data_IF_470683454472
#
_entry.id   IF_470683454472
#
_cell.length_a   1.000
_cell.length_b   1.000
_cell.length_c   1.000
_cell.angle_alpha   90.00
_cell.angle_beta   90.00
_cell.angle_gamma   90.00
#
_symmetry.space_group_name_H-M   'P 1'
#
loop_
_entity.id
_entity.type
_entity.pdbx_description
1 polymer ?
#
# COMPACT_ATOMS: atom_id res chain seq x y z
N UNK A 1 17.75 9.12 -25.51
CA UNK A 1 17.20 10.54 -25.23
C UNK A 1 15.75 10.31 -24.55
N UNK A 2 16.01 10.72 -23.16
CA UNK A 2 15.02 10.86 -22.11
C UNK A 2 15.90 11.90 -21.06
N UNK A 3 15.03 12.85 -21.44
CA UNK A 3 15.66 14.15 -20.86
C UNK A 3 14.34 14.19 -19.49
N UNK A 4 15.01 13.90 -18.60
CA UNK A 4 13.91 14.11 -17.46
C UNK A 4 13.08 15.38 -17.40
N UNK A 5 11.67 15.64 -17.64
CA UNK A 5 10.94 16.65 -17.60
C UNK A 5 10.41 16.92 -16.22
N UNK A 6 11.05 17.74 -15.49
CA UNK A 6 10.87 17.97 -14.58
C UNK A 6 12.59 18.41 -13.88
N UNK A 7 13.29 19.63 -13.84
CA UNK A 7 14.31 20.33 -12.89
C UNK A 7 14.62 19.70 -11.76
N UNK A 8 13.57 19.65 -10.68
CA UNK A 8 13.47 20.07 -9.55
C UNK A 8 12.82 19.01 -8.83
N UNK A 9 12.14 17.72 -8.98
CA UNK A 9 11.14 16.49 -8.55
C UNK A 9 12.14 16.04 -7.52
N UNK A 10 12.82 16.68 -6.54
CA UNK A 10 13.23 16.98 -5.23
C UNK A 10 11.98 16.70 -4.00
N UNK A 11 11.58 15.96 -3.94
CA UNK A 11 10.95 16.04 -2.78
C UNK A 11 11.27 15.47 -1.56
N UNK A 12 13.14 15.49 -1.35
CA UNK A 12 13.70 15.58 0.08
C UNK A 12 13.92 16.36 1.08
N UNK A 13 13.18 17.90 1.19
CA UNK A 13 12.41 18.58 1.54
C UNK A 13 12.12 18.35 3.19
N UNK A 14 11.76 19.62 4.24
CA UNK A 14 10.62 19.49 4.94
C UNK A 14 9.73 20.37 4.81
N UNK A 15 8.67 19.61 5.07
CA UNK A 15 7.60 20.55 4.99
C UNK A 15 6.70 21.25 6.32
N UNK A 16 6.77 22.85 5.89
CA UNK A 16 5.96 23.38 7.36
C UNK A 16 4.89 23.24 7.81
N UNK A 17 4.32 23.23 8.59
CA UNK A 17 2.86 23.49 9.08
C UNK A 17 1.93 24.29 8.46
N UNK A 18 2.66 25.71 7.89
CA UNK A 18 1.95 26.81 6.95
C UNK A 18 1.56 25.92 5.64
N UNK A 19 3.07 25.47 4.97
CA UNK A 19 3.08 24.72 3.79
C UNK A 19 1.71 23.73 3.74
N UNK A 20 1.67 22.97 4.84
CA UNK A 20 0.49 21.70 4.60
C UNK A 20 -0.81 22.59 4.79
N UNK A 21 -0.90 23.42 6.02
CA UNK A 21 -2.08 24.23 5.89
C UNK A 21 -2.29 25.07 4.59
N UNK A 22 -1.78 25.47 3.63
CA UNK A 22 -2.12 25.68 2.31
C UNK A 22 -2.92 24.97 1.46
N UNK A 23 -1.94 23.74 1.69
CA UNK A 23 -2.27 22.26 0.61
C UNK A 23 -4.35 21.98 1.30
N UNK A 24 -3.80 22.11 2.67
CA UNK A 24 -5.53 21.40 2.95
C UNK A 24 -6.46 22.72 2.73
N UNK A 25 -6.32 23.97 2.71
CA UNK A 25 -7.23 25.34 2.19
C UNK A 25 -7.11 25.01 0.74
N UNK A 26 -6.23 24.56 -0.57
CA UNK A 26 -6.49 24.77 -1.70
C UNK A 26 -7.18 23.33 -1.74
N UNK A 27 -7.26 22.51 -0.68
CA UNK A 27 -8.60 21.17 -1.27
C UNK A 27 -9.60 21.40 -1.03
N UNK A 28 -9.85 22.52 -0.12
CA UNK A 28 -10.97 22.84 0.59
C UNK A 28 -11.68 23.59 -0.03
N UNK A 29 -11.05 24.60 -1.25
CA UNK A 29 -11.43 25.57 -1.78
C UNK A 29 -11.62 25.23 -3.30
N UNK A 30 -11.87 23.90 -3.24
CA UNK A 30 -12.17 22.98 -4.70
C UNK A 30 -13.91 23.11 -5.03
N UNK A 31 -14.23 23.80 -5.67
CA UNK A 31 -16.24 23.47 -5.99
C UNK A 31 -16.71 22.37 -5.65
N UNK A 32 -15.63 21.20 -5.82
CA UNK A 32 -16.34 19.91 -5.38
C UNK A 32 -16.10 19.12 -4.14
N UNK A 33 -15.62 19.94 -3.61
CA UNK A 33 -14.95 19.70 -1.90
C UNK A 33 -16.76 18.90 -1.08
N UNK A 34 -17.50 20.39 -1.34
CA UNK A 34 -18.40 20.08 0.21
C UNK A 34 -19.74 18.73 -0.76
N UNK A 35 -19.55 18.54 -2.11
CA UNK A 35 -20.00 17.34 -2.61
C UNK A 35 -19.27 15.57 -2.18
N UNK A 36 -17.76 16.28 -2.47
CA UNK A 36 -17.30 14.51 -2.28
C UNK A 36 -17.13 14.66 -0.79
N UNK A 37 -16.78 15.35 0.28
CA UNK A 37 -16.77 15.38 1.75
C UNK A 37 -18.07 15.35 2.32
N UNK A 38 -19.45 15.52 2.02
CA UNK A 38 -20.57 15.67 2.71
C UNK A 38 -21.21 13.95 3.09
N UNK A 39 -20.11 13.64 4.03
CA UNK A 39 -19.99 12.30 4.33
C UNK A 39 -21.40 12.38 5.80
N UNK A 40 -22.34 11.03 5.54
CA UNK A 40 -23.75 11.00 6.55
C UNK A 40 -22.82 10.99 8.05
N UNK A 41 -23.17 12.02 8.57
CA UNK A 41 -22.64 12.01 10.56
C UNK A 41 -23.50 10.89 11.61
N UNK A 42 -24.62 10.54 10.95
CA UNK A 42 -25.12 9.26 11.66
C UNK A 42 -25.87 8.28 11.55
N UNK A 43 -25.07 8.12 9.73
CA UNK A 43 -25.42 6.88 9.15
C UNK A 43 -25.07 5.43 10.23
N UNK A 44 -25.46 3.91 10.05
CA UNK A 44 -25.10 3.14 10.58
C UNK A 44 -23.36 2.71 10.38
N UNK A 45 -22.68 2.25 10.67
CA UNK A 45 -21.51 1.84 10.51
C UNK A 45 -20.51 3.01 10.18
N UNK A 46 -21.02 4.30 10.41
CA UNK A 46 -20.01 5.48 10.00
C UNK A 46 -19.38 5.77 11.29
N UNK A 47 -17.87 6.46 11.39
CA UNK A 47 -17.57 6.80 12.28
C UNK A 47 -16.92 8.40 12.11
N UNK A 48 -16.91 8.75 13.19
CA UNK A 48 -16.46 10.89 12.45
C UNK A 48 -15.63 11.16 13.24
N UNK A 49 -14.43 11.46 13.19
CA UNK A 49 -12.94 11.78 13.76
C UNK A 49 -13.11 12.80 15.14
N UNK A 50 -12.56 12.63 16.23
CA UNK A 50 -12.74 13.63 17.21
C UNK A 50 -11.36 14.47 17.47
N UNK A 51 -11.46 15.18 18.37
CA UNK A 51 -10.67 16.22 18.82
C UNK A 51 -9.57 15.48 20.28
N UNK A 52 -9.87 14.01 20.28
CA UNK A 52 -8.84 13.22 21.12
C UNK A 52 -7.63 12.94 20.74
N UNK A 53 -6.44 13.85 21.40
CA UNK A 53 -4.64 13.70 21.07
C UNK A 53 -4.80 12.05 21.82
N UNK A 54 -4.11 11.45 21.65
CA UNK A 54 -3.35 10.63 21.82
C UNK A 54 -1.87 10.44 21.13
N UNK A 55 -0.83 10.07 22.17
CA UNK A 55 0.59 9.94 21.62
C UNK A 55 0.69 9.14 20.33
N UNK A 56 -0.17 7.98 19.76
CA UNK A 56 0.08 7.60 18.43
C UNK A 56 -0.59 8.28 17.31
N UNK A 57 -1.54 9.20 17.25
CA UNK A 57 -1.93 10.41 16.49
C UNK A 57 -0.36 10.76 15.83
N UNK A 58 -1.07 11.21 14.62
CA UNK A 58 0.60 11.42 13.74
C UNK A 58 -0.45 13.20 13.09
N UNK A 59 0.85 13.88 12.75
CA UNK A 59 0.22 15.26 11.61
C UNK A 59 -0.50 15.37 10.68
N UNK A 60 0.13 13.88 10.21
CA UNK A 60 0.28 13.66 8.45
C UNK A 60 0.26 12.54 8.27
N UNK A 61 -0.95 11.53 7.45
CA UNK A 61 -1.00 10.30 7.20
C UNK A 61 -1.27 10.13 5.87
N UNK A 62 -0.69 9.33 4.89
CA UNK A 62 -1.49 8.91 3.58
C UNK A 62 -1.92 8.07 3.77
N UNK A 63 -3.34 7.54 2.90
CA UNK A 63 -4.31 6.50 2.59
C UNK A 63 -4.46 6.53 1.54
N UNK A 64 -4.44 5.13 0.89
CA UNK A 64 -4.99 4.32 -0.14
C UNK A 64 -5.38 3.07 0.00
N UNK A 65 -6.78 2.70 -0.51
CA UNK A 65 -7.96 1.65 -0.24
C UNK A 65 -7.93 0.41 -1.55
N UNK A 66 -7.73 -0.65 -1.78
CA UNK A 66 -8.46 -1.64 -2.39
C UNK A 66 -9.47 -1.55 -2.50
N UNK A 67 -10.54 -1.66 -3.30
CA UNK A 67 -11.69 -1.73 -3.44
C UNK A 67 -12.03 -2.91 -4.26
N UNK A 68 -13.43 -3.93 -3.69
CA UNK A 68 -14.62 -4.97 -4.41
C UNK A 68 -15.61 -4.86 -4.45
N UNK A 69 -16.71 -5.53 -5.49
CA UNK A 69 -17.74 -4.94 -5.55
C UNK A 69 -18.64 -6.32 -4.57
N UNK A 70 -20.11 -5.67 -4.02
CA UNK A 70 -20.47 -6.93 -3.40
C UNK A 70 -21.98 -5.81 -3.75
N UNK A 71 -22.84 -7.00 -3.28
CA UNK A 71 -24.54 -7.03 -3.64
C UNK A 71 -25.13 -7.76 -2.26
N UNK A 72 -26.27 -6.37 -1.88
CA UNK A 72 -26.73 -6.86 -0.71
C UNK A 72 -27.70 -8.18 -1.09
N UNK A 73 -27.78 -8.95 0.11
CA UNK A 73 -28.66 -10.29 -0.39
C UNK A 73 -30.24 -10.06 -0.16
N UNK A 74 -30.60 -10.66 -1.27
CA UNK A 74 -32.29 -10.06 -1.51
C UNK A 74 -32.78 -8.85 -2.07
N UNK A 75 -31.56 -8.55 -2.81
CA UNK A 75 -31.66 -7.15 -3.27
C UNK A 75 -30.98 -6.95 -4.90
N UNK A 76 -31.03 -6.12 -5.16
CA UNK A 76 -30.65 -5.45 -7.17
C UNK A 76 -29.05 -4.74 -6.39
N UNK A 77 -28.86 -4.48 -4.90
CA UNK A 77 -28.16 -2.89 -5.05
C UNK A 77 -26.56 -3.61 -4.46
N UNK A 78 -25.89 -3.41 -5.67
CA UNK A 78 -24.61 -2.95 -6.13
C UNK A 78 -23.54 -2.12 -5.35
N UNK A 79 -22.69 -2.15 -4.55
CA UNK A 79 -21.84 -1.77 -3.82
C UNK A 79 -20.64 -1.98 -4.44
N UNK A 80 -19.93 -0.82 -5.20
CA UNK A 80 -18.70 -0.61 -5.91
C UNK A 80 -17.63 -0.49 -5.46
N UNK A 81 -18.03 -0.81 -4.17
CA UNK A 81 -16.38 0.55 -3.49
C UNK A 81 -16.36 -0.55 -1.80
N UNK A 82 -16.54 -1.25 -1.97
CA UNK A 82 -16.46 -2.45 -0.74
C UNK A 82 -15.31 -2.53 0.14
N UNK A 83 -14.64 -2.19 0.82
CA UNK A 83 -12.95 -2.03 1.34
C UNK A 83 -12.48 -3.50 1.35
N UNK A 84 -11.55 -3.69 0.77
CA UNK A 84 -10.79 -4.75 0.47
C UNK A 84 -9.21 -5.14 1.15
N UNK A 85 -8.70 -3.88 0.83
CA UNK A 85 -7.44 -3.72 1.89
C UNK A 85 -7.39 -2.14 2.42
N UNK A 86 -6.50 -2.02 3.49
CA UNK A 86 -6.21 -0.38 3.36
C UNK A 86 -5.02 -0.33 3.79
N UNK A 87 -3.68 0.97 3.25
CA UNK A 87 -2.56 1.09 3.24
C UNK A 87 -2.44 2.57 3.72
N UNK A 88 -1.64 2.95 5.10
CA UNK A 88 -1.36 3.92 5.63
C UNK A 88 0.20 4.42 5.44
N UNK A 89 0.43 5.06 5.92
CA UNK A 89 1.70 5.66 5.61
C UNK A 89 2.15 6.75 6.45
N UNK A 90 3.05 6.80 7.19
CA UNK A 90 3.26 8.20 7.90
C UNK A 90 3.85 9.29 6.99
N UNK A 91 3.02 10.40 7.05
CA UNK A 91 3.85 11.42 6.03
C UNK A 91 4.95 12.10 5.95
N UNK A 92 5.81 12.05 7.17
CA UNK A 92 6.70 12.66 7.34
C UNK A 92 7.92 11.72 7.15
N UNK A 93 7.66 10.31 7.20
CA UNK A 93 8.45 9.66 7.42
C UNK A 93 7.78 7.91 5.75
N UNK A 94 7.39 8.72 5.32
CA UNK A 94 6.71 8.06 4.39
C UNK A 94 7.02 6.71 3.19
N UNK A 95 8.40 7.08 3.07
CA UNK A 95 9.47 6.34 2.73
C UNK A 95 9.50 5.31 3.60
N UNK A 96 9.75 5.16 4.69
CA UNK A 96 10.54 4.31 6.06
C UNK A 96 9.26 3.50 6.77
N UNK A 97 8.21 4.22 6.66
CA UNK A 97 7.40 4.23 7.52
C UNK A 97 5.59 3.81 7.00
N UNK A 98 5.63 2.89 7.12
CA UNK A 98 4.59 2.26 6.69
C UNK A 98 3.37 2.13 8.22
N UNK A 99 2.71 2.81 8.15
CA UNK A 99 2.12 2.38 9.73
C UNK A 99 0.83 1.52 9.41
N UNK A 100 0.07 1.52 8.86
CA UNK A 100 -0.70 0.52 8.37
C UNK A 100 -0.72 0.20 6.91
N UNK A 101 -0.64 -1.81 6.70
CA UNK A 101 -1.44 -2.05 5.82
C UNK A 101 -2.01 -3.74 5.89
N UNK A 102 -3.37 -3.72 5.75
CA UNK A 102 -4.40 -4.54 5.84
C UNK A 102 -5.45 -4.99 5.47
N UNK A 103 -5.90 -6.43 4.61
CA UNK A 103 -7.07 -6.68 4.16
C UNK A 103 -7.84 -6.69 5.10
N UNK A 104 -9.17 -6.24 4.41
CA UNK A 104 -10.58 -6.76 5.27
C UNK A 104 -11.65 -7.47 4.30
N UNK A 105 -12.03 -8.16 6.31
CA UNK A 105 -12.65 -9.12 5.13
C UNK A 105 -13.99 -8.57 4.51
N UNK A 106 -14.27 -9.58 3.36
CA UNK A 106 -15.16 -8.97 2.71
C UNK A 106 -16.06 -10.99 2.11
N UNK A 107 -17.26 -10.61 1.72
CA UNK A 107 -18.12 -9.29 1.94
C UNK A 107 -18.74 -9.43 3.38
N UNK A 108 -19.50 -7.82 3.67
CA UNK A 108 -19.53 -8.06 5.18
C UNK A 108 -20.94 -8.69 5.33
N UNK A 109 -21.63 -9.36 6.34
CA UNK A 109 -22.62 -10.55 7.11
C UNK A 109 -24.04 -9.43 6.13
N UNK A 110 -24.52 -10.33 5.06
CA UNK A 110 -25.95 -9.91 4.61
C UNK A 110 -25.44 -9.63 2.91
N UNK A 111 -24.39 -10.15 2.40
CA UNK A 111 -24.05 -9.31 1.16
C UNK A 111 -23.33 -10.78 0.45
N UNK A 112 -22.74 -10.70 -0.54
CA UNK A 112 -21.96 -11.23 -1.45
C UNK A 112 -21.19 -10.53 -2.16
N UNK A 113 -20.14 -11.48 -2.31
CA UNK A 113 -19.44 -10.85 -3.59
C UNK A 113 -19.88 -10.92 -5.09
N UNK A 114 -19.43 -9.97 -5.80
CA UNK A 114 -19.43 -9.93 -6.97
C UNK A 114 -18.64 -9.79 -7.83
N UNK A 115 -17.14 -9.16 -7.63
CA UNK A 115 -16.11 -9.02 -8.26
C UNK A 115 -15.40 -8.39 -7.08
N UNK A 116 -14.49 -9.42 -6.79
CA UNK A 116 -13.14 -9.00 -6.40
C UNK A 116 -11.82 -8.49 -6.61
N UNK A 117 -12.02 -7.56 -8.45
CA UNK A 117 -11.42 -6.88 -8.83
C UNK A 117 -9.69 -7.25 -8.61
N UNK A 118 -9.74 -8.60 -8.96
CA UNK A 118 -8.19 -9.33 -8.60
C UNK A 118 -7.87 -8.39 -9.83
N UNK A 119 -7.95 -8.72 -10.66
CA UNK A 119 -7.06 -7.96 -11.80
C UNK A 119 -6.47 -6.64 -11.56
N UNK A 120 -7.39 -5.53 -10.92
CA UNK A 120 -6.99 -4.23 -10.51
C UNK A 120 -5.61 -4.49 -9.56
N UNK A 121 -6.06 -4.86 -8.56
CA UNK A 121 -5.30 -5.10 -7.44
C UNK A 121 -4.33 -6.77 -6.63
N UNK A 122 -4.84 -7.49 -7.72
CA UNK A 122 -3.93 -8.56 -7.44
C UNK A 122 -4.36 -9.98 -5.99
N UNK A 123 -5.28 -9.10 -4.87
CA UNK A 123 -5.74 -9.54 -3.97
C UNK A 123 -6.97 -11.04 -4.31
N UNK A 124 -6.91 -12.04 -4.01
CA UNK A 124 -7.34 -13.09 -4.11
C UNK A 124 -8.76 -12.97 -3.44
N UNK A 125 -9.94 -13.52 -3.91
CA UNK A 125 -10.86 -13.80 -3.38
C UNK A 125 -10.66 -14.70 -2.04
N UNK A 126 -9.83 -15.49 -2.11
CA UNK A 126 -9.63 -16.36 -1.03
C UNK A 126 -9.11 -15.39 0.60
N UNK A 127 -7.46 -14.61 -0.29
CA UNK A 127 -7.21 -13.83 1.23
C UNK A 127 -8.02 -13.32 1.78
N UNK A 128 -9.10 -12.12 0.85
CA UNK A 128 -10.12 -11.17 1.30
C UNK A 128 -10.95 -12.37 2.23
N UNK A 129 -11.49 -13.29 1.57
CA UNK A 129 -12.45 -13.97 2.84
C UNK A 129 -12.14 -14.63 4.03
N UNK A 130 -10.76 -15.11 3.89
CA UNK A 130 -9.92 -15.76 4.92
C UNK A 130 -9.59 -14.71 5.83
N UNK A 131 -9.98 -13.31 5.21
CA UNK A 131 -9.26 -12.25 6.53
C UNK A 131 -10.52 -12.09 7.50
N UNK A 132 -9.86 -11.87 8.77
CA UNK A 132 -10.94 -11.91 10.21
C UNK A 132 -11.07 -10.27 10.56
N UNK A 133 -10.78 -9.43 9.71
CA UNK A 133 -10.50 -8.09 9.75
C UNK A 133 -12.11 -7.26 9.65
N UNK A 134 -12.73 -6.91 10.70
CA UNK A 134 -14.05 -6.24 9.97
C UNK A 134 -13.87 -4.57 9.68
N UNK A 135 -15.13 -4.75 9.19
CA UNK A 135 -14.69 -3.20 9.16
C UNK A 135 -15.03 -1.80 10.00
N UNK A 136 -15.42 -2.43 11.50
CA UNK A 136 -15.28 -1.86 12.59
C UNK A 136 -13.69 -1.92 13.09
N UNK A 137 -13.18 -3.48 12.65
CA UNK A 137 -11.59 -3.24 12.96
C UNK A 137 -10.51 -2.64 12.24
N UNK A 138 -10.83 -2.04 11.21
CA UNK A 138 -10.66 -1.46 10.15
C UNK A 138 -10.51 0.23 10.57
N UNK A 139 -11.86 0.28 10.79
CA UNK A 139 -11.73 1.77 11.18
C UNK A 139 -11.28 1.97 12.78
N UNK A 140 -11.09 1.20 13.92
CA UNK A 140 -10.07 1.21 14.96
C UNK A 140 -8.96 1.29 14.49
N UNK A 141 -8.14 0.80 13.81
CA UNK A 141 -6.96 0.67 13.49
C UNK A 141 -6.42 2.52 12.96
N UNK A 142 -7.25 2.29 12.15
CA UNK A 142 -6.83 4.15 10.91
C UNK A 142 -7.20 4.73 12.36
N UNK A 143 -7.76 4.55 13.07
CA UNK A 143 -8.14 5.74 14.08
C UNK A 143 -7.05 5.73 15.29
N UNK A 144 -6.77 4.33 15.39
CA UNK A 144 -5.07 4.82 16.33
C UNK A 144 -4.34 5.64 15.92
N UNK A 145 -4.60 6.01 14.39
CA UNK A 145 -3.18 7.11 13.91
C UNK A 145 -4.06 8.50 13.22
N UNK A 146 -5.14 8.39 13.24
CA UNK A 146 -6.16 9.59 12.56
C UNK A 146 -6.82 10.23 13.64
N UNK A 147 -6.95 11.63 13.90
CA UNK A 147 -7.86 12.50 15.02
C UNK A 147 -8.23 13.09 13.89
N UNK A 148 -9.09 14.18 14.56
CA UNK A 148 -9.82 15.54 13.75
C UNK A 148 -8.55 16.33 13.21
N UNK A 149 -7.10 16.72 13.82
CA UNK A 149 -6.22 17.69 13.59
C UNK A 149 -5.23 16.54 12.85
N UNK A 150 -5.41 15.62 12.18
CA UNK A 150 -4.43 14.80 11.77
C UNK A 150 -4.87 14.97 10.00
N UNK A 151 -3.83 15.36 9.21
CA UNK A 151 -4.20 15.85 7.79
C UNK A 151 -4.02 14.49 7.20
N UNK A 152 -5.04 13.76 6.53
CA UNK A 152 -5.54 12.52 5.73
C UNK A 152 -4.97 13.07 4.19
N UNK A 153 -3.58 12.74 3.85
CA UNK A 153 -3.20 12.97 2.37
C UNK A 153 -3.96 11.34 1.68
N UNK A 154 -4.06 11.61 0.24
CA UNK A 154 -4.45 10.51 -0.85
C UNK A 154 -4.75 11.36 -2.48
N UNK A 155 -5.04 10.14 -2.87
CA UNK A 155 -5.79 10.67 -4.71
C UNK A 155 -7.09 10.04 -5.00
N UNK A 156 -8.16 11.18 -4.98
CA UNK A 156 -9.52 10.81 -4.53
C UNK A 156 -10.15 10.81 -3.26
N UNK A 157 -9.62 11.52 -1.86
CA UNK A 157 -9.04 10.03 -1.10
C UNK A 157 -10.27 10.31 -0.40
N UNK A 158 -11.35 11.12 -1.05
CA UNK A 158 -12.66 11.09 -0.52
C UNK A 158 -13.72 9.41 -0.74
N UNK A 159 -12.88 8.63 -1.71
CA UNK A 159 -13.50 7.40 -2.40
C UNK A 159 -12.85 6.17 -0.82
N UNK A 160 -11.52 6.49 -0.86
CA UNK A 160 -10.99 5.66 0.29
C UNK A 160 -12.00 6.23 2.12
N UNK A 161 -12.19 7.42 2.28
CA UNK A 161 -12.57 7.69 3.74
C UNK A 161 -14.03 7.15 3.57
N UNK A 162 -14.81 7.27 2.46
CA UNK A 162 -16.35 6.79 1.85
C UNK A 162 -16.63 5.33 2.24
N UNK A 163 -15.02 4.05 1.84
CA UNK A 163 -15.54 2.42 1.57
C UNK A 163 -14.85 2.44 3.32
N UNK A 164 -13.98 2.91 4.35
CA UNK A 164 -13.90 2.69 5.15
C UNK A 164 -14.64 3.68 6.47
N UNK A 165 -16.24 4.19 5.75
CA UNK A 165 -17.17 4.57 6.34
C UNK A 165 -16.72 5.71 7.38
N UNK A 166 -15.81 6.70 7.50
CA UNK A 166 -15.03 7.65 8.35
C UNK A 166 -15.24 8.95 7.63
N UNK A 167 -15.92 9.62 8.86
CA UNK A 167 -16.16 10.98 7.83
C UNK A 167 -14.87 11.93 8.77
N UNK A 168 -13.99 12.09 7.79
CA UNK A 168 -13.44 13.58 8.25
C UNK A 168 -12.45 14.35 6.74
N UNK A 169 -12.29 15.35 7.22
CA UNK A 169 -12.70 16.52 6.62
C UNK A 169 -10.86 17.46 6.35
N UNK A 170 -10.03 17.10 6.91
CA UNK A 170 -8.66 17.68 7.34
C UNK A 170 -8.13 17.06 6.41
N UNK A 171 -7.90 17.17 4.95
CA UNK A 171 -7.71 16.43 4.23
C UNK A 171 -6.81 17.10 2.38
N UNK A 172 -5.60 16.67 2.26
CA UNK A 172 -4.92 16.96 0.64
C UNK A 172 -5.21 16.22 -0.41
N UNK A 173 -6.09 16.60 -0.97
CA UNK A 173 -6.66 15.04 -2.31
C UNK A 173 -5.94 16.00 -3.31
N UNK A 174 -5.11 15.12 -3.73
CA UNK A 174 -4.17 15.69 -4.62
C UNK A 174 -5.06 15.40 -6.15
N UNK A 175 -5.88 14.62 -5.97
CA UNK A 175 -6.85 15.27 -7.19
C UNK A 175 -7.82 16.37 -7.19
N UNK A 176 -7.78 16.99 -6.45
CA UNK A 176 -8.84 18.29 -6.08
C UNK A 176 -7.86 19.18 -5.92
N UNK A 177 -6.21 19.20 -6.24
CA UNK A 177 -5.06 20.62 -6.71
C UNK A 177 -4.36 20.02 -7.31
N UNK A 178 -4.53 19.39 -8.54
CA UNK A 178 -4.56 19.40 -9.52
C UNK A 178 -5.40 19.26 -10.74
N UNK A 179 -5.31 19.41 -11.86
CA UNK A 179 -5.64 19.57 -13.14
C UNK A 179 -5.47 19.31 -14.44
N UNK A 180 -5.39 18.71 -15.42
CA UNK A 180 -5.49 19.02 -16.94
C UNK A 180 -5.37 19.94 -17.09
N UNK A 181 -4.39 20.55 -18.23
CA UNK A 181 -4.89 21.94 -18.83
C UNK A 181 -5.67 21.92 -20.21
N UNK A 182 -6.05 20.51 -20.27
CA UNK A 182 -7.40 20.54 -21.92
C UNK A 182 -8.41 19.92 -21.60
N UNK A 183 -8.59 19.32 -20.16
CA UNK A 183 -9.64 18.29 -20.11
C UNK A 183 -10.86 19.11 -20.21
N UNK A 184 -12.25 18.65 -20.52
CA UNK A 184 -13.98 18.82 -19.68
C UNK A 184 -13.98 18.99 -19.01
N UNK A 185 -14.41 19.00 -17.91
CA UNK A 185 -14.79 19.05 -16.55
C UNK A 185 -14.44 17.58 -16.21
N UNK A 186 -15.36 16.76 -16.88
CA UNK A 186 -15.30 15.11 -16.92
C UNK A 186 -13.66 14.48 -16.96
N UNK A 187 -13.25 14.93 -17.57
CA UNK A 187 -11.67 14.53 -17.91
C UNK A 187 -10.83 15.39 -17.24
N UNK A 188 -10.99 16.96 -16.66
CA UNK A 188 -9.92 17.90 -15.73
C UNK A 188 -9.19 16.90 -15.12
N UNK A 189 -9.48 15.97 -13.86
CA UNK A 189 -8.96 15.41 -13.08
C UNK A 189 -7.91 14.54 -13.79
N UNK A 190 -6.38 14.19 -13.89
CA UNK A 190 -5.81 13.71 -13.75
C UNK A 190 -5.06 12.17 -12.85
N UNK A 191 -5.09 11.67 -13.21
CA UNK A 191 -4.97 10.05 -12.58
C UNK A 191 -3.46 10.12 -11.66
N UNK A 192 -3.59 9.20 -10.56
CA UNK A 192 -2.26 9.30 -9.64
C UNK A 192 -0.77 8.88 -10.87
N UNK A 193 -0.89 8.13 -12.07
CA UNK A 193 0.19 7.65 -12.81
C UNK A 193 -0.02 8.63 -13.39
N UNK A 194 -0.41 9.70 -14.20
CA UNK A 194 -0.01 11.09 -14.60
C UNK A 194 0.86 12.04 -13.67
N UNK A 195 -0.16 12.30 -12.48
CA UNK A 195 0.74 13.10 -11.25
C UNK A 195 2.12 12.77 -11.58
N UNK A 196 2.39 11.21 -11.11
CA UNK A 196 3.87 10.79 -10.73
C UNK A 196 4.46 10.90 -12.23
N UNK A 197 4.09 10.97 -13.23
CA UNK A 197 4.91 10.96 -14.33
C UNK A 197 5.34 12.09 -14.66
N UNK A 198 4.21 12.96 -14.77
CA UNK A 198 4.95 14.34 -14.97
C UNK A 198 5.45 15.12 -13.92
N UNK A 199 5.38 15.36 -12.52
CA UNK A 199 5.57 16.25 -11.67
C UNK A 199 6.90 15.08 -10.78
N UNK A 200 7.10 13.97 -10.82
CA UNK A 200 8.04 13.20 -10.27
C UNK A 200 9.00 12.44 -11.07
N UNK A 201 8.56 12.40 -12.59
CA UNK A 201 9.63 11.89 -13.56
C UNK A 201 9.56 10.31 -13.18
N UNK A 202 8.64 9.51 -12.79
CA UNK A 202 8.67 8.02 -12.46
C UNK A 202 7.25 7.77 -13.13
N UNK A 203 7.20 6.24 -13.76
CA UNK A 203 6.34 5.90 -14.36
C UNK A 203 5.81 4.80 -12.94
N UNK A 204 4.64 4.63 -12.57
CA UNK A 204 3.75 3.82 -11.99
C UNK A 204 3.62 2.46 -12.00
N UNK A 205 4.39 1.14 -11.23
CA UNK A 205 4.27 -0.38 -11.67
C UNK A 205 2.63 -0.38 -12.42
N UNK A 206 3.08 -1.68 -12.97
CA UNK A 206 1.30 -2.26 -13.52
C UNK A 206 0.68 -2.78 -11.98
N UNK A 207 -0.36 -2.73 -12.22
CA UNK A 207 -1.34 -3.31 -11.26
C UNK A 207 -1.54 -1.89 -10.39
N UNK A 208 -2.65 -2.45 -9.25
CA UNK A 208 -2.93 -1.07 -8.14
C UNK A 208 -2.01 -1.89 -6.98
N UNK A 209 -0.87 -1.28 -6.25
CA UNK A 209 -0.91 -1.54 -4.69
C UNK A 209 -1.21 -0.07 -4.42
N UNK A 210 -2.21 -0.30 -2.93
CA UNK A 210 -2.53 0.70 -2.14
C UNK A 210 -1.24 1.59 -1.58
N UNK A 211 0.13 0.54 -0.70
CA UNK A 211 0.91 1.34 -0.45
C UNK A 211 1.95 2.10 -1.07
N UNK A 212 2.25 1.63 -2.27
CA UNK A 212 2.59 2.66 -3.51
C UNK A 212 1.86 3.36 -3.75
N UNK A 213 0.48 3.43 -4.04
CA UNK A 213 -0.23 4.57 -4.38
C UNK A 213 -0.66 5.38 -3.03
N UNK A 214 -0.55 5.22 -1.85
CA UNK A 214 -0.31 6.06 -0.70
C UNK A 214 0.76 7.17 -0.72
N UNK A 215 2.01 6.19 -1.14
CA UNK A 215 3.42 7.19 -1.01
C UNK A 215 3.56 7.66 -2.50
N UNK A 216 2.88 7.80 -3.67
CA UNK A 216 2.84 8.65 -4.56
C UNK A 216 2.39 9.79 -4.59
N UNK A 217 1.30 9.55 -3.79
CA UNK A 217 -0.10 10.87 -3.35
C UNK A 217 0.65 11.23 -2.70
N UNK A 218 0.99 10.91 -1.12
CA UNK A 218 2.19 11.82 -0.30
C UNK A 218 3.04 12.80 -1.02
N UNK A 219 4.13 11.76 -1.77
CA UNK A 219 4.88 12.85 -2.76
C UNK A 219 4.51 13.76 -3.87
N UNK A 220 3.12 13.74 -4.49
CA UNK A 220 2.82 14.41 -5.13
C UNK A 220 2.22 15.78 -4.06
N UNK A 221 2.01 15.47 -2.65
CA UNK A 221 1.41 16.31 -1.92
C UNK A 221 2.59 17.23 -1.70
N UNK A 222 3.28 16.56 -1.11
CA UNK A 222 4.49 17.24 -1.23
C UNK A 222 5.17 17.98 -1.90
N UNK A 223 5.67 18.17 -3.59
CA UNK A 223 5.49 18.74 -4.76
C UNK A 223 5.15 19.60 -4.42
N UNK A 224 3.39 19.98 -4.43
CA UNK A 224 2.43 20.87 -4.27
C UNK A 224 3.21 21.79 -3.59
N UNK A 225 3.33 21.53 -2.12
CA UNK A 225 4.24 22.30 -1.21
C UNK A 225 4.99 23.70 -1.48
N UNK A 226 5.67 23.60 -2.74
CA UNK A 226 6.54 24.79 -3.38
C UNK A 226 6.90 24.43 -5.02
N UNK A 227 5.67 24.22 -5.46
CA UNK A 227 5.60 24.14 -6.98
C UNK A 227 4.01 24.39 -7.30
N UNK A 228 4.09 24.48 -8.39
CA UNK A 228 2.68 25.50 -8.93
C UNK A 228 1.39 23.96 -9.38
N UNK A 229 0.23 24.36 -8.45
CA UNK A 229 -1.26 23.61 -8.63
C UNK A 229 -1.81 23.91 -9.88
N UNK A 230 -3.24 23.40 -9.62
CA UNK A 230 -3.85 23.66 -10.86
C UNK A 230 -3.70 23.23 -12.38
N UNK A 231 -4.17 23.81 -13.12
CA UNK A 231 -4.17 23.51 -14.45
C UNK A 231 -2.95 23.29 -15.26
N UNK A 232 -2.09 22.01 -14.85
CA UNK A 232 -0.28 22.45 -15.04
C UNK A 232 -0.25 20.97 -15.66
N UNK A 233 -1.22 20.01 -15.49
CA UNK A 233 -1.02 17.95 -16.04
C UNK A 233 -1.39 18.53 -17.69
N UNK A 234 -0.39 17.89 -18.26
CA UNK A 234 -0.59 17.28 -19.82
C UNK A 234 -1.91 16.74 -19.83
N UNK A 235 -2.38 15.91 -20.94
CA UNK A 235 -3.27 15.11 -21.39
C UNK A 235 -2.62 13.90 -21.27
N UNK A 236 -3.53 13.02 -20.84
CA UNK A 236 -3.24 11.23 -20.76
C UNK A 236 -2.31 10.99 -21.89
N UNK A 237 -2.89 11.55 -23.21
CA UNK A 237 -2.38 11.27 -24.55
C UNK A 237 -0.98 11.63 -24.80
N UNK A 238 -0.39 13.25 -24.17
CA UNK A 238 0.54 13.41 -24.25
C UNK A 238 2.01 12.99 -23.22
N UNK A 239 1.49 12.48 -22.45
CA UNK A 239 1.99 11.46 -21.02
C UNK A 239 1.83 10.14 -21.81
N UNK A 240 1.35 9.39 -22.17
CA UNK A 240 1.33 7.68 -22.35
C UNK A 240 1.30 7.85 -24.23
N UNK A 241 1.22 8.41 -24.61
CA UNK A 241 0.64 8.20 -25.97
C UNK A 241 -0.64 7.73 -26.06
N UNK A 242 -1.03 6.61 -27.66
CA UNK A 242 -2.40 6.32 -27.95
C UNK A 242 -2.57 4.84 -26.77
N UNK A 243 -3.80 5.06 -26.45
CA UNK A 243 -4.60 4.09 -25.66
C UNK A 243 -4.26 2.65 -26.62
N UNK A 244 -3.67 1.99 -26.01
CA UNK A 244 -3.59 0.22 -26.66
C UNK A 244 -4.69 -0.43 -26.02
N UNK A 245 -5.89 -0.53 -27.05
CA UNK A 245 -7.33 -0.69 -26.21
C UNK A 245 -6.86 -2.90 -26.53
N UNK A 246 -6.44 -3.46 -25.32
CA UNK A 246 -6.34 -4.80 -25.39
C UNK A 246 -7.50 -4.83 -25.41
N UNK A 247 -7.79 -5.51 -26.07
CA UNK A 247 -9.39 -6.42 -26.54
C UNK A 247 -9.89 -7.41 -25.30
N UNK A 248 -10.44 -6.95 -24.46
CA UNK A 248 -11.01 -8.05 -23.41
C UNK A 248 -11.72 -9.20 -24.31
N UNK A 249 -11.19 -9.99 -24.31
CA UNK A 249 -11.67 -11.35 -25.05
C UNK A 249 -13.30 -12.09 -24.33
N UNK A 250 -13.82 -12.02 -24.99
CA UNK A 250 -15.34 -12.07 -24.21
C UNK A 250 -15.05 -13.81 -24.27
N UNK A 251 -15.78 -13.97 -22.61
CA UNK A 251 -15.80 -15.80 -22.24
C UNK A 251 -16.86 -16.21 -23.13
N UNK A 252 -16.24 -17.12 -24.14
CA UNK A 252 -17.15 -17.70 -24.41
C UNK A 252 -16.83 -19.38 -23.93
N UNK A 253 -17.93 -20.06 -23.80
CA UNK A 253 -18.03 -21.05 -22.70
C UNK A 253 -16.98 -22.46 -23.18
N UNK A 254 -16.63 -23.18 -21.94
CA UNK A 254 -15.37 -24.81 -22.01
C UNK A 254 -14.52 -24.31 -22.75
N UNK A 255 -13.54 -24.75 -22.25
CA UNK A 255 -12.01 -25.16 -21.88
C UNK A 255 -11.86 -24.85 -20.62
N UNK A 256 -11.04 -26.40 -20.06
CA UNK A 256 -10.06 -26.83 -19.04
C UNK A 256 -9.09 -25.72 -18.61
N UNK A 257 -9.43 -24.87 -17.96
CA UNK A 257 -7.93 -23.92 -17.06
C UNK A 257 -6.48 -24.29 -17.61
N UNK A 258 -6.42 -23.84 -18.54
CA UNK A 258 -4.95 -24.06 -18.70
C UNK A 258 -4.05 -23.72 -17.52
N UNK A 259 -3.01 -24.24 -16.97
CA UNK A 259 -2.28 -23.84 -16.14
C UNK A 259 -1.36 -22.31 -16.42
N UNK A 260 -1.94 -21.49 -16.01
CA UNK A 260 -1.32 -19.97 -16.17
C UNK A 260 -0.57 -19.74 -14.97
N UNK A 261 0.67 -19.59 -15.86
CA UNK A 261 1.83 -19.60 -14.92
C UNK A 261 1.76 -18.44 -14.79
N UNK A 262 1.18 -18.04 -12.83
CA UNK A 262 1.42 -16.64 -12.39
C UNK A 262 2.72 -16.22 -12.82
N UNK A 263 3.04 -15.19 -13.26
CA UNK A 263 3.89 -14.49 -13.04
C UNK A 263 4.44 -13.83 -11.42
N UNK A 264 5.43 -14.18 -11.38
CA UNK A 264 5.62 -13.48 -10.25
C UNK A 264 5.99 -12.13 -10.39
N UNK A 265 5.31 -11.89 -9.21
CA UNK A 265 4.96 -10.23 -9.69
C UNK A 265 6.38 -9.83 -9.38
N UNK A 266 6.92 -9.04 -10.44
CA UNK A 266 8.07 -8.05 -10.67
C UNK A 266 7.52 -6.65 -10.21
N UNK A 267 6.24 -6.39 -10.10
CA UNK A 267 5.54 -4.52 -9.83
C UNK A 267 6.22 -4.59 -7.90
N UNK A 268 6.33 -3.51 -7.47
CA UNK A 268 6.27 -2.75 -6.61
C UNK A 268 7.54 -2.05 -5.86
N UNK A 269 8.31 -1.56 -6.61
CA UNK A 269 9.99 -0.88 -6.40
C UNK A 269 9.89 0.39 -7.04
N UNK A 270 9.87 1.06 -5.47
CA UNK A 270 10.23 2.69 -6.04
C UNK A 270 11.31 2.83 -5.76
N UNK A 271 12.35 2.66 -6.43
CA UNK A 271 13.89 2.66 -6.85
C UNK A 271 14.53 4.63 -6.25
N UNK A 272 14.45 4.77 -5.05
CA UNK A 272 14.96 5.93 -4.38
C UNK A 272 16.40 6.60 -5.10
N UNK A 273 17.08 5.49 -5.19
CA UNK A 273 18.93 5.74 -5.17
C UNK A 273 19.01 6.28 -6.81
N UNK A 274 18.05 6.07 -7.61
CA UNK A 274 17.48 6.91 -9.58
C UNK A 274 17.20 8.53 -8.54
N UNK A 275 16.81 8.42 -7.98
CA UNK A 275 16.30 10.48 -7.56
C UNK A 275 17.31 11.38 -6.98
N UNK A 276 18.56 10.49 -6.69
CA UNK A 276 19.19 11.46 -5.70
C UNK A 276 20.35 11.55 -6.35
N UNK A 277 20.44 11.89 -7.85
CA UNK A 277 21.75 12.45 -8.67
C UNK A 277 21.19 12.96 -10.30
N UNK A 278 21.20 14.53 -9.98
CA UNK A 278 22.16 15.18 -10.73
C UNK A 278 21.80 16.46 -10.45
N UNK A 279 22.83 17.23 -9.47
CA UNK A 279 23.63 18.35 -9.70
C UNK A 279 25.10 18.20 -8.65
N UNK A 280 26.06 18.24 -9.36
CA UNK A 280 26.69 19.14 -9.57
C UNK A 280 28.04 18.60 -10.30
N UNK A 281 28.03 19.59 -11.23
CA UNK A 281 28.98 19.60 -12.04
C UNK A 281 30.86 20.82 -11.38
N UNK A 282 31.39 19.77 -10.50
CA UNK A 282 33.07 20.44 -10.70
C UNK A 282 34.00 19.33 -10.83
N UNK A 283 35.04 19.77 -11.42
CA UNK A 283 35.96 18.77 -11.92
C UNK A 283 36.69 18.99 -11.12
N UNK A 284 37.16 17.87 -10.55
CA UNK A 284 38.61 16.62 -10.03
C UNK A 284 38.91 15.74 -9.88
N UNK A 285 39.83 15.40 -10.25
CA UNK A 285 39.80 13.33 -10.39
C UNK A 285 40.84 13.33 -9.09
N UNK A 286 40.43 12.52 -7.76
CA UNK A 286 40.33 11.83 -6.88
C UNK A 286 39.79 11.42 -5.71
N UNK A 287 39.22 10.49 -5.07
CA UNK A 287 38.27 9.99 -4.35
C UNK A 287 36.60 9.98 -4.14
N UNK A 288 36.91 8.27 -4.00
CA UNK A 288 35.42 7.98 -2.68
C UNK A 288 33.95 7.38 -3.69
N UNK A 289 34.26 6.30 -3.75
CA UNK A 289 33.08 5.42 -4.40
C UNK A 289 32.15 5.36 -3.05
N UNK A 290 30.46 6.15 -3.59
CA UNK A 290 29.25 6.28 -3.13
C UNK A 290 28.57 4.93 -2.64
N UNK A 291 28.79 4.74 -1.44
CA UNK A 291 27.78 4.17 -0.95
C UNK A 291 26.34 3.77 -1.05
N UNK A 292 25.74 3.46 -2.48
CA UNK A 292 24.18 2.81 -1.93
C UNK A 292 23.95 1.57 -2.23
N UNK A 293 23.11 1.10 -1.65
CA UNK A 293 22.60 -0.31 -1.29
C UNK A 293 22.36 -1.14 -2.62
N UNK A 294 22.80 -1.88 -3.27
CA UNK A 294 22.24 -2.86 -4.48
C UNK A 294 21.30 -3.38 -5.14
N UNK A 295 21.11 -3.64 -5.68
CA UNK A 295 19.49 -4.09 -6.33
C UNK A 295 19.35 -5.61 -5.25
N UNK A 296 20.64 -6.65 -5.49
CA UNK A 296 20.87 -7.45 -5.05
C UNK A 296 20.39 -7.37 -2.78
N UNK A 297 21.44 -6.53 -2.62
CA UNK A 297 20.96 -5.87 -1.14
C UNK A 297 19.39 -5.66 -0.40
N UNK A 298 18.79 -5.08 -1.66
CA UNK A 298 17.47 -4.61 -1.80
C UNK A 298 16.44 -5.26 -1.85
N UNK A 299 16.25 -5.82 -2.92
CA UNK A 299 15.89 -7.79 -3.32
C UNK A 299 15.98 -8.63 -1.67
N UNK A 300 17.12 -8.70 -1.32
CA UNK A 300 17.14 -9.65 -0.20
C UNK A 300 16.67 -8.74 1.27
N UNK A 301 16.78 -7.34 1.14
CA UNK A 301 15.68 -6.59 2.28
C UNK A 301 14.22 -6.38 2.19
N UNK A 302 13.62 -7.02 0.98
CA UNK A 302 12.27 -7.44 0.98
C UNK A 302 11.89 -8.68 1.31
N UNK A 303 12.86 -9.80 2.25
CA UNK A 303 12.82 -10.76 2.65
C UNK A 303 12.96 -11.03 3.43
N UNK A 304 12.36 -11.86 4.58
CA UNK A 304 12.24 -12.35 5.75
C UNK A 304 12.25 -14.18 5.48
N UNK A 305 13.25 -14.65 6.28
CA UNK A 305 13.69 -16.36 6.20
C UNK A 305 12.69 -16.65 7.69
N UNK A 306 12.40 -17.89 6.93
CA UNK A 306 11.35 -18.60 7.81
C UNK A 306 11.77 -20.26 8.50
N UNK A 307 12.38 -20.45 9.02
CA UNK A 307 13.79 -21.29 9.50
C UNK A 307 13.45 -21.88 11.01
N UNK A 308 13.93 -23.62 10.96
CA UNK A 308 13.61 -24.48 12.03
C UNK A 308 11.81 -25.38 11.62
N UNK A 309 11.53 -24.70 10.41
CA UNK A 309 9.81 -25.30 10.29
C UNK A 309 9.82 -26.95 10.13
N UNK A 310 9.32 -27.58 11.22
CA UNK A 310 9.04 -28.71 11.21
C UNK A 310 8.44 -29.16 10.19
N UNK A 311 8.47 -30.50 10.05
CA UNK A 311 7.85 -31.43 9.10
C UNK A 311 6.32 -31.63 9.56
N UNK A 312 5.46 -31.15 8.83
CA UNK A 312 3.96 -30.91 8.54
C UNK A 312 3.43 -29.56 8.33
N UNK A 313 4.05 -28.60 8.04
CA UNK A 313 3.61 -27.18 7.81
C UNK A 313 4.01 -27.24 6.41
N UNK A 314 3.32 -26.41 5.61
CA UNK A 314 2.98 -26.46 4.13
C UNK A 314 3.87 -24.56 4.10
N UNK A 315 4.34 -24.53 2.79
CA UNK A 315 4.39 -22.97 2.45
C UNK A 315 3.21 -22.16 2.51
N UNK A 316 2.16 -22.86 2.49
CA UNK A 316 0.55 -21.95 2.42
C UNK A 316 0.41 -21.88 4.04
N UNK A 317 0.64 -22.87 4.86
CA UNK A 317 0.47 -22.31 6.40
C UNK A 317 1.49 -21.44 6.89
N UNK A 318 2.67 -20.65 6.36
CA UNK A 318 3.18 -19.61 6.33
C UNK A 318 2.84 -19.01 5.95
N UNK A 319 2.25 -18.48 4.45
CA UNK A 319 0.98 -17.43 3.88
C UNK A 319 0.01 -16.84 4.77
N UNK A 320 -0.22 -17.98 5.23
CA UNK A 320 -1.43 -18.03 5.96
C UNK A 320 -1.45 -17.44 7.03
N UNK A 321 -0.49 -17.95 8.14
CA UNK A 321 0.70 -17.23 9.13
C UNK A 321 0.52 -15.34 8.93
N UNK A 322 1.25 -15.60 8.39
CA UNK A 322 1.32 -13.80 8.10
C UNK A 322 0.20 -12.59 7.92
N UNK A 323 -0.71 -13.24 7.19
CA UNK A 323 -2.25 -12.37 6.70
C UNK A 323 -2.50 -12.76 8.24
N UNK A 324 -3.04 -13.70 8.95
CA UNK A 324 -3.39 -13.62 10.63
C UNK A 324 -2.85 -13.18 11.36
N UNK A 325 -1.58 -13.29 11.43
CA UNK A 325 -0.81 -12.85 12.83
C UNK A 325 -0.48 -11.15 12.38
N UNK A 326 0.15 -10.69 11.37
CA UNK A 326 1.17 -9.74 10.88
C UNK A 326 0.09 -8.95 10.27
N UNK A 327 -1.01 -9.18 9.56
CA UNK A 327 -1.66 -8.66 8.89
C UNK A 327 -1.09 -8.13 7.09
N UNK A 328 0.12 -8.22 6.87
CA UNK A 328 0.97 -7.97 6.05
C UNK A 328 0.96 -9.05 5.02
N UNK A 329 0.71 -8.73 3.73
CA UNK A 329 0.47 -9.87 2.84
C UNK A 329 1.90 -10.22 1.96
N UNK A 330 2.73 -11.09 1.95
CA UNK A 330 3.56 -11.62 1.41
C UNK A 330 3.05 -11.70 -0.21
N UNK A 331 4.18 -11.12 -0.84
CA UNK A 331 4.28 -11.23 -2.50
C UNK A 331 4.25 -12.48 -3.15
N UNK A 332 5.35 -13.39 -2.40
CA UNK A 332 5.52 -14.77 -2.60
C UNK A 332 5.85 -15.35 -1.29
N UNK A 333 5.59 -16.83 -1.07
CA UNK A 333 6.28 -17.91 0.17
C UNK A 333 7.29 -19.02 -1.40
N UNK A 334 8.11 -18.82 -1.11
CA UNK A 334 8.70 -20.45 -1.24
C UNK A 334 8.40 -21.48 -1.13
N UNK A 335 8.45 -22.72 -1.46
CA UNK A 335 8.85 -24.50 -1.38
C UNK A 335 9.68 -24.10 0.12
N UNK A 336 8.80 -24.78 1.09
CA UNK A 336 10.26 -25.40 1.90
C UNK A 336 11.38 -26.40 1.88
N UNK A 337 12.39 -25.66 1.45
CA UNK A 337 13.57 -26.70 1.42
C UNK A 337 13.84 -27.30 2.38
N UNK A 338 13.87 -28.34 2.67
CA UNK A 338 14.31 -29.11 3.70
C UNK A 338 15.70 -29.77 3.75
N UNK A 339 16.54 -29.71 4.75
CA UNK A 339 17.80 -30.22 4.82
C UNK A 339 17.67 -31.55 4.85
N UNK A 340 18.96 -32.10 4.53
CA UNK A 340 19.19 -33.78 4.60
C UNK A 340 19.40 -34.17 5.98
N UNK A 341 19.29 -34.84 6.14
CA UNK A 341 18.83 -35.18 7.47
C UNK A 341 18.83 -34.66 8.51
N UNK A 342 17.88 -33.87 7.98
CA UNK A 342 16.92 -33.06 9.98
C UNK A 342 15.65 -33.18 9.64
N UNK A 343 15.52 -32.83 10.44
CA UNK A 343 13.63 -32.84 10.78
C UNK A 343 13.10 -31.35 10.87
N UNK A 344 13.88 -30.54 10.18
CA UNK A 344 13.21 -29.26 9.89
C UNK A 344 13.94 -28.34 8.46
N UNK A 345 13.37 -27.60 8.12
CA UNK A 345 13.10 -27.16 6.73
C UNK A 345 13.25 -25.35 6.48
N UNK A 346 13.12 -24.29 5.66
CA UNK A 346 13.15 -23.27 5.71
C UNK A 346 12.62 -22.89 4.67
N UNK A 347 12.14 -21.28 4.45
CA UNK A 347 11.97 -20.89 3.42
C UNK A 347 12.27 -19.46 3.50
N UNK A 348 12.22 -18.28 2.26
CA UNK A 348 11.89 -17.29 2.06
C UNK A 348 10.52 -17.14 1.72
N UNK A 349 10.09 -15.46 2.69
CA UNK A 349 9.23 -14.61 2.35
C UNK A 349 9.53 -13.57 1.89
N UNK A 350 8.92 -12.97 0.56
CA UNK A 350 9.22 -12.16 -0.21
C UNK A 350 7.80 -10.59 0.07
N UNK A 351 8.33 -9.78 0.83
CA UNK A 351 7.42 -8.74 0.63
C UNK A 351 7.45 -7.51 -0.45
N UNK A 352 6.16 -6.65 -0.80
CA UNK A 352 6.55 -5.57 -1.94
C UNK A 352 7.79 -5.25 -1.70
N UNK A 353 7.89 -4.34 -0.41
CA UNK A 353 8.95 -3.12 -0.27
C UNK A 353 9.87 -3.91 1.18
N UNK A 354 10.76 -3.63 1.64
CA UNK A 354 11.51 -3.39 1.95
C UNK A 354 11.02 -2.97 4.05
N UNK A 355 10.20 -1.83 3.79
CA UNK A 355 9.76 -1.65 4.69
C UNK A 355 7.94 -2.11 5.01
N UNK A 356 7.76 -3.17 4.27
CA UNK A 356 6.35 -4.62 4.37
C UNK A 356 7.40 -6.03 5.15
N UNK A 357 8.52 -6.02 5.05
CA UNK A 357 9.28 -6.78 5.40
C UNK A 357 9.56 -6.50 6.95
N UNK A 358 9.75 -5.13 7.23
CA UNK A 358 9.95 -4.71 8.46
C UNK A 358 8.93 -5.08 9.06
N UNK A 359 7.82 -4.11 8.54
CA UNK A 359 6.30 -4.32 9.36
C UNK A 359 5.86 -5.78 9.75
N UNK A 360 6.10 -6.35 8.74
CA UNK A 360 5.33 -8.45 8.89
C UNK A 360 6.75 -8.73 10.39
N UNK A 361 7.58 -8.47 10.32
CA UNK A 361 8.65 -8.83 11.06
C UNK A 361 8.15 -8.04 12.83
N UNK A 362 8.05 -6.95 12.53
CA UNK A 362 7.55 -5.95 14.11
C UNK A 362 6.06 -6.47 14.31
N UNK A 363 5.53 -6.50 13.81
CA UNK A 363 4.10 -7.31 13.77
C UNK A 363 4.03 -8.58 14.45
N UNK A 364 4.46 -9.56 13.87
CA UNK A 364 5.04 -10.58 14.57
C UNK A 364 5.18 -10.86 16.18
N UNK A 365 4.09 -11.48 16.43
CA UNK A 365 4.21 -11.79 17.92
C UNK A 365 4.72 -13.07 18.33
N UNK A 366 5.39 -13.80 18.80
CA UNK A 366 5.77 -14.93 19.28
C UNK A 366 4.51 -15.77 20.40
N UNK A 367 5.06 -16.73 20.80
CA UNK A 367 4.22 -17.73 21.21
C UNK A 367 3.34 -17.16 21.99
N UNK A 368 2.15 -17.10 22.52
CA UNK A 368 0.95 -16.96 23.55
C UNK A 368 1.58 -15.49 23.59
N UNK A 369 1.37 -14.67 22.13
CA UNK A 369 1.56 -13.06 22.35
C UNK A 369 2.83 -12.58 23.19
N UNK A 370 3.55 -13.42 23.35
CA UNK A 370 5.20 -12.38 23.95
C UNK A 370 6.10 -12.71 22.91
N UNK A 371 6.78 -11.84 22.64
CA UNK A 371 7.85 -11.44 21.24
C UNK A 371 9.21 -11.28 22.43
N UNK A 372 9.97 -11.58 22.33
CA UNK A 372 10.93 -12.10 22.55
C UNK A 372 12.20 -12.00 21.02
N UNK A 373 12.72 -11.09 21.07
CA UNK A 373 13.76 -10.48 19.82
C UNK A 373 15.36 -11.45 20.26
N UNK A 374 15.88 -11.87 19.23
CA UNK A 374 17.00 -12.60 20.18
C UNK A 374 18.02 -12.38 18.39
N UNK A 375 19.46 -12.82 18.41
CA UNK A 375 20.26 -12.36 17.42
C UNK A 375 20.43 -14.04 16.85
N UNK A 376 20.85 -13.72 15.36
CA UNK A 376 21.23 -14.87 14.96
C UNK A 376 22.86 -15.02 15.25
N UNK A 377 23.97 -16.12 14.32
CA UNK A 377 24.79 -16.18 14.68
C UNK A 377 25.75 -14.58 14.10
N UNK A 378 25.35 -14.40 13.21
CA UNK A 378 25.89 -12.77 12.74
C UNK A 378 25.02 -11.92 12.98
N UNK A 379 24.36 -11.64 13.72
CA UNK A 379 23.74 -10.67 14.75
C UNK A 379 22.49 -10.00 14.26
N UNK A 380 21.59 -10.81 13.43
CA UNK A 380 20.40 -10.57 12.77
C UNK A 380 19.52 -10.26 13.40
N UNK A 381 18.51 -9.67 14.03
CA UNK A 381 17.22 -9.80 14.36
C UNK A 381 16.59 -11.27 14.24
N UNK A 382 15.70 -12.01 15.08
CA UNK A 382 14.90 -13.07 14.74
C UNK A 382 14.04 -12.95 15.95
N UNK A 383 12.90 -13.24 15.51
CA UNK A 383 11.69 -14.44 16.84
C UNK A 383 11.01 -15.70 16.71
N UNK A 384 11.02 -15.81 17.43
CA UNK A 384 10.07 -17.21 17.51
C UNK A 384 8.70 -16.98 17.73
N UNK A 385 8.02 -17.89 16.59
CA UNK A 385 6.70 -17.53 16.16
C UNK A 385 6.05 -19.17 16.28
N UNK A 386 4.62 -19.14 16.62
CA UNK A 386 3.86 -20.45 16.41
C UNK A 386 3.21 -19.92 15.47
N UNK A 387 3.46 -21.27 14.34
CA UNK A 387 2.31 -21.35 13.18
C UNK A 387 1.37 -22.76 13.54
N UNK A 388 0.34 -22.51 13.04
CA UNK A 388 -0.84 -23.47 12.83
C UNK A 388 -1.26 -24.12 11.53
N UNK A 389 -0.87 -25.47 11.46
CA UNK A 389 -1.07 -26.22 10.28
C UNK A 389 -2.81 -25.82 9.80
N UNK A 390 -3.30 -26.25 8.71
CA UNK A 390 -4.61 -26.43 8.03
C UNK A 390 -5.06 -27.41 8.69
N UNK A 391 -3.96 -28.78 9.54
CA UNK A 391 -4.74 -29.90 10.34
C UNK A 391 -5.33 -29.03 11.88
N UNK A 392 -4.76 -28.04 12.12
CA UNK A 392 -5.03 -27.49 13.33
C UNK A 392 -3.97 -27.45 14.67
N UNK A 393 -3.35 -28.11 13.98
CA UNK A 393 -1.87 -28.82 15.08
C UNK A 393 -0.89 -27.36 15.05
N UNK A 394 -0.63 -26.68 16.20
CA UNK A 394 0.16 -26.13 16.67
C UNK A 394 1.87 -26.23 16.58
N UNK A 395 2.52 -25.17 16.08
CA UNK A 395 3.83 -25.81 15.92
C UNK A 395 4.98 -24.57 16.87
N UNK A 396 5.34 -23.98 17.94
CA UNK A 396 5.43 -23.09 18.67
C UNK A 396 7.21 -22.58 18.35
N UNK A 397 7.77 -23.53 17.97
CA UNK A 397 9.47 -23.22 17.82
C UNK A 397 10.09 -22.77 16.02
N UNK A 398 9.00 -22.45 15.86
CA UNK A 398 9.33 -21.71 13.81
C UNK A 398 9.85 -20.14 14.37
N UNK A 399 11.03 -19.80 13.67
CA UNK A 399 11.75 -19.12 13.86
C UNK A 399 11.84 -18.01 12.70
N UNK A 400 11.47 -16.49 12.91
CA UNK A 400 11.37 -15.67 12.15
C UNK A 400 12.88 -14.91 11.72
N UNK A 401 13.48 -14.58 10.99
CA UNK A 401 14.76 -13.87 10.98
C UNK A 401 14.97 -12.75 9.78
N UNK A 402 15.49 -11.44 10.22
CA UNK A 402 15.94 -10.45 9.31
C UNK A 402 17.16 -11.05 8.14
N UNK A 403 16.87 -10.45 7.13
CA UNK A 403 17.88 -11.36 6.03
C UNK A 403 19.15 -10.40 5.44
#
# INVERSE_FOLDING_TARGET
MNQLLAPSGDVGYDVTDTEWEQLVQLTQQSERFEQLFSFPENAPGWVTTKSKKKKTHLKIVAVDCEMCVTEEEGTSDRKTNALCRVSAVDGENMLRNIISDFIVHQPEDGFHMVDPKTDIHGITPEQIASCKITMAKAQKKMLKYINKDTIVVGHSVYGDLASMRINHRRVIDTALIYQRKDGSPSRATPGLKDLTKFLLGFDMPQGHDSTVDAQASMMAAKYAARHETGSIIPSAFELHGPRVRERRAGQTSNSRPATVKIPVNEASYIDMAAIKKDDAVDTTPGADKRSGLSEAKIARSCRLRVHRIPKGLSSKDIENWFIENTQIIPTAVEKISWLANQNRGSCNVTFSTNAHAALAFESAKGPNGKTKITTDAIGRPQKTIAVVSYMGKTYKNVALGVL
#
